data_IF_302932873789
#
_entry.id   IF_302932873789
#
_cell.length_a   1.000
_cell.length_b   1.000
_cell.length_c   1.000
_cell.angle_alpha   90.00
_cell.angle_beta   90.00
_cell.angle_gamma   90.00
#
_symmetry.space_group_name_H-M   'P 1'
#
loop_
_entity.id
_entity.type
_entity.pdbx_description
1 polymer ?
#
# COMPACT_ATOMS: atom_id res chain seq x y z
N UNK A 1 -11.84 -7.94 -9.34
CA UNK A 1 -11.22 -7.49 -7.74
C UNK A 1 -10.02 -6.59 -8.25
N UNK A 2 -9.98 -5.25 -7.20
CA UNK A 2 -9.26 -4.79 -6.90
C UNK A 2 -7.92 -4.38 -6.03
N UNK A 3 -6.94 -4.03 -6.41
CA UNK A 3 -5.53 -4.05 -5.45
C UNK A 3 -5.16 -2.50 -6.02
N UNK A 4 -4.24 -2.83 -4.58
CA UNK A 4 -2.93 -1.77 -4.68
C UNK A 4 -1.57 -2.88 -4.78
N UNK A 5 -0.54 -2.76 -5.88
CA UNK A 5 0.78 -2.84 -5.08
C UNK A 5 2.00 -2.00 -5.11
N UNK A 6 1.98 -2.41 -4.20
CA UNK A 6 3.24 -1.32 -3.67
C UNK A 6 5.23 -1.82 -3.57
N UNK A 7 6.33 -1.38 -4.61
CA UNK A 7 7.24 -1.47 -4.68
C UNK A 7 8.51 -0.27 -3.80
N UNK A 8 9.25 -0.44 -3.38
CA UNK A 8 10.57 0.30 -2.90
C UNK A 8 11.36 -0.36 -3.60
N UNK A 9 12.44 0.56 -4.10
CA UNK A 9 13.88 -0.20 -4.01
C UNK A 9 15.35 0.97 -3.94
N UNK A 10 15.63 0.17 -3.77
CA UNK A 10 17.18 0.79 -3.62
C UNK A 10 18.04 0.85 -4.77
N UNK A 11 18.04 1.77 -5.48
CA UNK A 11 18.14 2.16 -6.59
C UNK A 11 20.36 2.63 -6.80
N UNK A 12 19.90 3.42 -5.92
CA UNK A 12 21.41 4.01 -5.46
C UNK A 12 22.74 3.04 -4.67
N UNK A 13 22.01 1.65 -4.42
CA UNK A 13 22.76 0.89 -3.49
C UNK A 13 23.31 1.55 -2.52
N UNK A 14 22.65 1.76 -1.72
CA UNK A 14 22.98 2.46 -0.22
C UNK A 14 22.40 2.20 1.09
N UNK A 15 21.66 0.84 1.08
CA UNK A 15 20.84 0.27 2.03
C UNK A 15 19.48 0.97 2.11
N UNK A 16 19.05 2.15 1.47
CA UNK A 16 17.95 3.04 1.36
C UNK A 16 16.92 3.01 0.31
N UNK A 17 15.32 2.74 0.29
CA UNK A 17 15.20 3.11 -0.61
C UNK A 17 15.20 4.67 -1.27
N UNK A 18 14.80 4.56 -2.40
CA UNK A 18 15.17 6.26 -3.36
C UNK A 18 13.71 6.00 -4.38
N UNK A 19 13.25 4.82 -4.53
CA UNK A 19 12.01 5.11 -5.72
C UNK A 19 10.70 4.25 -4.70
N UNK A 20 9.84 4.76 -5.18
CA UNK A 20 8.41 3.74 -4.29
C UNK A 20 7.51 3.79 -5.27
N UNK A 21 7.09 2.66 -6.22
CA UNK A 21 5.94 2.58 -6.87
C UNK A 21 4.49 2.68 -6.48
N UNK A 22 3.72 2.81 -7.02
CA UNK A 22 2.46 2.60 -6.66
C UNK A 22 1.39 2.61 -8.10
N UNK A 23 0.67 0.94 -7.59
CA UNK A 23 0.20 0.11 -8.99
C UNK A 23 -0.96 -0.18 -8.77
N UNK A 24 -1.90 0.57 -8.95
CA UNK A 24 -3.45 -0.06 -8.92
C UNK A 24 -4.18 -0.79 -9.56
N UNK A 25 -4.43 -1.68 -9.66
CA UNK A 25 -4.95 -2.74 -10.69
C UNK A 25 -6.60 -3.34 -10.11
N UNK A 26 -7.32 -3.45 -11.28
CA UNK A 26 -8.65 -3.75 -11.41
C UNK A 26 -8.45 -4.80 -12.55
N UNK A 27 -9.16 -6.32 -12.04
CA UNK A 27 -8.83 -7.48 -12.87
C UNK A 27 -10.47 -7.60 -13.32
N UNK A 28 -10.82 -6.98 -13.54
CA UNK A 28 -12.16 -6.38 -14.17
C UNK A 28 -11.74 -6.27 -15.76
N UNK A 29 -10.83 -5.17 -15.42
CA UNK A 29 -10.19 -4.26 -16.60
C UNK A 29 -9.12 -5.05 -17.79
N UNK A 30 -9.05 -4.33 -18.73
CA UNK A 30 -7.90 -4.89 -19.94
C UNK A 30 -7.51 -3.51 -20.29
N UNK A 31 -6.38 -3.02 -19.99
CA UNK A 31 -5.34 -3.93 -18.98
C UNK A 31 -6.16 -3.42 -17.68
N UNK A 32 -5.43 -4.45 -16.91
CA UNK A 32 -5.68 -4.59 -15.51
C UNK A 32 -4.76 -3.55 -14.54
N UNK A 33 -4.02 -2.63 -14.84
CA UNK A 33 -3.85 -1.69 -14.47
C UNK A 33 -4.69 -0.57 -14.86
N UNK A 34 -4.76 0.37 -13.78
CA UNK A 34 -5.65 1.16 -14.02
C UNK A 34 -4.70 2.78 -13.99
N UNK A 35 -4.13 2.56 -12.76
CA UNK A 35 -3.59 3.80 -11.78
C UNK A 35 -2.64 3.68 -11.47
N UNK A 36 -1.57 4.61 -11.63
CA UNK A 36 0.29 4.81 -11.28
C UNK A 36 0.87 5.84 -10.33
N UNK A 37 1.40 5.96 -9.71
CA UNK A 37 2.36 7.10 -8.59
C UNK A 37 3.48 6.44 -9.31
N UNK A 38 4.82 7.25 -9.08
CA UNK A 38 5.98 7.15 -8.68
C UNK A 38 6.79 7.81 -8.17
N UNK A 39 7.39 7.90 -6.75
CA UNK A 39 8.18 8.94 -5.41
C UNK A 39 9.04 8.73 -5.88
N UNK A 40 9.80 9.66 -5.81
CA UNK A 40 11.52 9.89 -6.41
C UNK A 40 12.34 10.29 -5.26
N UNK A 41 13.24 10.07 -4.39
CA UNK A 41 14.21 10.84 -3.33
C UNK A 41 14.85 11.38 -4.13
N UNK A 42 15.44 12.14 -4.59
CA UNK A 42 16.46 12.68 -5.75
C UNK A 42 17.52 13.23 -4.70
N UNK A 43 17.25 13.68 -3.25
CA UNK A 43 18.37 14.64 -2.62
C UNK A 43 19.17 13.31 -1.57
N UNK A 44 18.41 12.03 -1.77
CA UNK A 44 18.76 11.00 -0.61
C UNK A 44 18.80 11.73 0.68
N UNK A 45 17.95 12.31 0.86
CA UNK A 45 17.52 12.79 2.60
C UNK A 45 16.30 11.82 2.92
N UNK A 46 15.86 10.99 2.68
CA UNK A 46 15.20 10.01 3.03
C UNK A 46 13.58 10.48 3.13
N UNK A 47 13.05 11.35 1.98
CA UNK A 47 12.03 12.20 1.31
C UNK A 47 11.79 12.08 0.11
N UNK A 48 10.73 12.27 -0.44
CA UNK A 48 10.37 11.81 -1.85
C UNK A 48 10.08 13.50 -2.32
N UNK A 49 11.20 14.31 -3.21
CA UNK A 49 11.53 15.13 -3.76
C UNK A 49 10.05 15.24 -4.94
N UNK A 50 10.14 14.41 -5.69
CA UNK A 50 9.42 14.27 -7.04
C UNK A 50 8.19 13.18 -6.94
N UNK A 51 7.08 13.46 -7.35
CA UNK A 51 6.28 12.80 -7.73
C UNK A 51 5.38 12.35 -9.00
N UNK A 52 5.46 11.63 -9.71
CA UNK A 52 4.01 11.54 -10.97
C UNK A 52 3.06 10.27 -10.25
N UNK A 53 2.24 11.28 -10.57
CA UNK A 53 0.61 10.88 -9.87
C UNK A 53 -0.66 11.10 -11.05
N UNK A 54 -1.02 9.60 -11.53
CA UNK A 54 -2.40 9.49 -12.15
C UNK A 54 -3.31 10.30 -10.78
N UNK A 55 -4.82 10.27 -11.63
CA UNK A 55 -5.84 10.29 -10.73
C UNK A 55 -6.02 9.63 -9.77
N UNK A 56 -5.20 9.54 -8.45
CA UNK A 56 -5.31 8.07 -7.30
C UNK A 56 -6.51 8.51 -6.65
N UNK A 57 -7.28 9.75 -6.08
CA UNK A 57 -8.28 9.74 -5.26
C UNK A 57 -10.17 9.44 -6.03
N UNK A 58 -10.00 9.72 -7.52
CA UNK A 58 -11.26 9.05 -8.33
C UNK A 58 -12.09 10.20 -7.98
N UNK A 59 -11.51 11.10 -8.21
CA UNK A 59 -12.09 12.59 -8.38
C UNK A 59 -12.51 12.95 -9.69
N UNK A 60 -11.90 12.48 -10.69
CA UNK A 60 -11.80 12.85 -11.81
C UNK A 60 -10.77 14.41 -12.42
N UNK A 61 -9.87 14.26 -11.75
CA UNK A 61 -8.95 15.58 -11.89
C UNK A 61 -7.52 14.88 -11.48
N UNK A 62 -6.27 15.27 -11.98
CA UNK A 62 -4.97 15.04 -11.95
C UNK A 62 -4.71 16.23 -11.17
N UNK A 63 -4.06 16.54 -10.01
CA UNK A 63 -3.76 17.74 -9.24
C UNK A 63 -3.32 17.62 -8.23
N UNK A 64 -2.53 18.64 -7.61
CA UNK A 64 -1.60 18.74 -6.22
C UNK A 64 -2.19 17.82 -4.98
N UNK A 65 -3.45 17.30 -4.71
CA UNK A 65 -4.08 16.62 -3.93
C UNK A 65 -3.69 15.26 -4.19
N UNK A 66 -3.66 14.58 -5.63
CA UNK A 66 -2.84 13.01 -5.86
C UNK A 66 -1.78 13.03 -5.27
N UNK A 67 -0.44 14.07 -5.78
CA UNK A 67 0.47 14.24 -5.62
C UNK A 67 0.90 14.13 -4.11
N UNK A 68 0.36 14.96 -3.35
CA UNK A 68 0.57 15.13 -1.29
C UNK A 68 -0.07 13.88 -1.00
N UNK A 69 -1.04 13.11 -1.71
CA UNK A 69 -1.78 12.11 -1.02
C UNK A 69 -0.83 10.57 -1.44
N UNK A 70 0.21 10.26 -2.50
CA UNK A 70 0.83 9.61 -2.99
C UNK A 70 2.62 9.79 -1.94
N UNK A 71 2.41 10.59 -1.66
CA UNK A 71 3.81 11.41 -1.02
C UNK A 71 3.44 10.85 0.30
N UNK A 72 2.61 10.78 0.72
CA UNK A 72 2.32 10.49 2.39
C UNK A 72 1.96 9.37 2.42
N UNK A 73 1.48 8.76 1.48
CA UNK A 73 1.21 6.95 1.66
C UNK A 73 2.63 6.51 1.16
N UNK A 74 3.29 6.85 -0.14
CA UNK A 74 4.58 6.01 0.10
C UNK A 74 5.60 6.46 0.80
N UNK A 75 5.73 7.51 1.35
CA UNK A 75 6.77 7.59 2.99
C UNK A 75 6.28 6.70 4.24
N UNK A 76 4.57 6.53 4.52
CA UNK A 76 4.42 5.83 5.25
C UNK A 76 4.56 4.56 4.83
N UNK A 77 4.52 4.00 3.79
CA UNK A 77 5.02 3.00 2.86
C UNK A 77 6.36 2.45 3.69
N UNK A 78 7.72 3.24 3.54
CA UNK A 78 8.90 3.14 4.20
C UNK A 78 8.64 2.98 5.41
N UNK A 79 8.07 3.19 6.36
CA UNK A 79 8.30 2.67 7.77
C UNK A 79 7.89 1.10 8.25
N UNK A 80 7.46 0.40 6.95
CA UNK A 80 7.72 -0.79 7.38
C UNK A 80 9.03 -1.66 7.02
N UNK A 81 10.07 -0.99 6.80
CA UNK A 81 11.33 -1.08 6.01
C UNK A 81 11.25 -2.87 5.07
N UNK A 82 10.08 -2.34 4.28
CA UNK A 82 9.81 -3.65 3.17
C UNK A 82 10.17 -3.00 1.79
N UNK A 83 11.57 -3.12 1.73
CA UNK A 83 11.89 -2.42 0.40
C UNK A 83 13.01 -3.86 -0.41
N UNK A 84 12.96 -3.93 -1.73
CA UNK A 84 14.33 -4.79 -2.32
C UNK A 84 15.48 -4.25 -2.83
N UNK A 85 16.63 -4.52 -1.76
CA UNK A 85 18.27 -4.55 -1.61
C UNK A 85 18.80 -5.04 -2.89
N UNK A 86 18.81 -6.14 -3.11
CA UNK A 86 19.30 -6.49 -4.47
C UNK A 86 18.99 -6.67 -5.32
N UNK A 87 17.98 -7.33 -5.48
CA UNK A 87 16.93 -8.12 -6.64
C UNK A 87 15.80 -6.98 -6.53
N UNK A 88 16.21 -6.19 -7.52
CA UNK A 88 14.87 -5.17 -7.99
C UNK A 88 12.95 -5.56 -8.07
N UNK A 89 12.09 -5.31 -7.32
CA UNK A 89 11.11 -5.82 -7.61
C UNK A 89 10.95 -7.39 -6.83
N UNK A 90 11.94 -7.47 -6.09
CA UNK A 90 11.44 -9.37 -4.78
C UNK A 90 10.56 -9.18 -4.08
N UNK A 91 10.77 -7.78 -3.39
CA UNK A 91 9.73 -7.56 -2.38
C UNK A 91 8.19 -6.81 -2.79
N UNK A 92 7.53 -6.62 -2.79
CA UNK A 92 6.28 -5.79 -2.86
C UNK A 92 4.85 -6.09 -1.92
N UNK A 93 4.60 -5.03 -1.49
CA UNK A 93 2.98 -5.15 -0.77
C UNK A 93 2.03 -4.71 -1.73
N UNK A 94 1.10 -6.01 -1.48
CA UNK A 94 -0.12 -6.04 -2.01
C UNK A 94 -1.36 -6.02 -1.15
N UNK A 95 -1.79 -4.92 -1.01
CA UNK A 95 -3.16 -3.82 -0.44
C UNK A 95 -4.60 -4.10 -0.90
N UNK A 96 -5.66 -4.78 -0.47
CA UNK A 96 -6.91 -4.54 -1.02
C UNK A 96 -7.72 -4.25 0.25
N UNK A 97 -8.54 -3.87 -0.18
CA UNK A 97 -10.23 -3.49 0.69
C UNK A 97 -10.91 -4.71 0.42
N UNK A 98 -12.41 -4.91 1.46
CA UNK A 98 -13.04 -5.49 0.95
C UNK A 98 -14.47 -5.06 1.41
N UNK A 99 -15.43 -4.66 1.46
CA UNK A 99 -16.58 -4.24 1.89
C UNK A 99 -17.68 -6.06 1.66
N UNK A 100 -17.91 -5.86 2.54
CA UNK A 100 -18.95 -7.63 3.03
C UNK A 100 -20.26 -7.30 3.08
N UNK A 101 -20.33 -6.17 3.80
CA UNK A 101 -22.11 -5.62 4.12
C UNK A 101 -22.41 -5.36 2.85
N UNK A 102 -21.95 -4.92 1.93
CA UNK A 102 -22.13 -3.92 0.91
C UNK A 102 -22.83 -2.52 1.10
N UNK A 103 -22.31 -1.73 2.12
CA UNK A 103 -23.15 -0.40 2.61
C UNK A 103 -21.97 0.75 1.82
N UNK A 104 -21.16 0.97 0.83
CA UNK A 104 -19.90 0.90 0.79
C UNK A 104 -18.73 1.50 1.69
N UNK A 105 -18.66 1.24 2.88
CA UNK A 105 -18.22 1.18 3.66
C UNK A 105 -16.57 -0.04 3.67
N UNK A 106 -15.65 0.03 3.26
CA UNK A 106 -14.88 -1.22 4.04
C UNK A 106 -14.92 -1.83 4.97
N UNK A 107 -15.27 -2.76 5.71
CA UNK A 107 -14.89 -4.03 6.79
C UNK A 107 -13.38 -4.24 6.54
N UNK A 108 -12.68 -4.11 5.87
CA UNK A 108 -11.53 -5.00 5.94
C UNK A 108 -10.45 -4.21 5.36
N UNK A 109 -9.17 -3.83 5.46
CA UNK A 109 -8.30 -3.42 4.78
C UNK A 109 -7.10 -4.52 5.25
N UNK A 110 -6.75 -5.18 3.76
CA UNK A 110 -5.60 -6.34 4.23
C UNK A 110 -4.32 -6.16 3.78
N UNK A 111 -2.99 -6.54 4.08
CA UNK A 111 -1.61 -6.28 3.50
C UNK A 111 -1.32 -7.63 3.58
N UNK A 112 -0.60 -7.73 2.23
CA UNK A 112 0.23 -9.13 2.35
C UNK A 112 1.35 -8.77 1.84
N UNK A 113 2.22 -8.93 2.74
CA UNK A 113 4.09 -8.63 2.13
C UNK A 113 4.38 -10.09 1.40
N UNK A 114 5.13 -9.62 0.01
CA UNK A 114 5.40 -10.62 -0.34
C UNK A 114 6.57 -10.55 -0.98
N UNK A 115 7.48 -11.37 -1.04
CA UNK A 115 9.09 -11.83 -1.51
C UNK A 115 8.91 -12.74 -2.41
N UNK A 116 9.14 -12.63 -3.83
CA UNK A 116 9.72 -13.43 -4.86
C UNK A 116 9.13 -12.79 -6.20
N UNK A 117 9.40 -13.26 -7.59
CA UNK A 117 9.09 -13.12 -8.55
C UNK A 117 8.05 -13.16 -9.15
N UNK A 118 7.34 -12.42 -9.68
CA UNK A 118 6.17 -12.32 -10.97
C UNK A 118 4.55 -12.53 -10.75
N UNK A 119 3.75 -13.52 -10.90
CA UNK A 119 2.01 -12.79 -10.34
C UNK A 119 2.23 -13.21 -8.92
N UNK A 120 1.88 -12.32 -8.51
CA UNK A 120 1.00 -12.38 -7.08
C UNK A 120 0.58 -13.93 -6.72
N UNK A 121 1.01 -14.66 -5.79
CA UNK A 121 0.42 -16.12 -5.40
C UNK A 121 0.57 -15.74 -3.94
N UNK A 122 -0.46 -16.88 -3.46
CA UNK A 122 -0.43 -17.08 -1.54
C UNK A 122 1.21 -17.09 -1.07
N UNK A 123 1.68 -18.09 -2.09
CA UNK A 123 3.30 -18.79 -1.86
C UNK A 123 4.19 -17.81 -1.86
N UNK A 124 4.24 -16.72 -2.04
CA UNK A 124 5.51 -15.65 -1.97
C UNK A 124 4.72 -14.61 -0.52
N UNK A 125 3.79 -14.89 -0.19
CA UNK A 125 3.40 -14.10 1.42
C UNK A 125 4.42 -14.79 2.31
N UNK A 126 5.26 -13.35 2.46
CA UNK A 126 6.13 -13.66 4.13
C UNK A 126 5.25 -13.28 5.51
N UNK A 127 4.41 -12.57 5.33
CA UNK A 127 3.64 -12.32 6.31
C UNK A 127 2.19 -11.30 6.06
N UNK A 128 0.88 -11.15 6.67
CA UNK A 128 0.22 -10.59 6.36
C UNK A 128 -0.48 -9.43 7.87
N UNK A 129 -0.91 -8.65 7.20
CA UNK A 129 -1.41 -7.76 8.25
C UNK A 129 -3.00 -7.24 7.75
N UNK A 130 -4.02 -7.19 9.17
CA UNK A 130 -4.94 -6.46 8.18
C UNK A 130 -5.78 -5.65 9.73
N UNK A 131 -6.68 -4.67 9.14
CA UNK A 131 -7.39 -3.98 10.31
C UNK A 131 -9.08 -4.46 9.40
N UNK A 132 -9.86 -4.68 10.67
CA UNK A 132 -11.34 -4.97 10.75
C UNK A 132 -12.03 -3.49 11.27
N UNK A 133 -12.78 -2.71 10.32
CA UNK A 133 -14.04 -2.31 11.05
C UNK A 133 -14.92 -2.73 11.19
N UNK A 134 -16.08 -2.38 12.11
CA UNK A 134 -17.12 -2.74 12.68
C UNK A 134 -18.02 -2.67 11.77
N UNK A 135 -18.04 -1.90 10.20
CA UNK A 135 -18.39 -1.83 9.13
C UNK A 135 -19.74 -0.48 9.32
N UNK A 136 -19.55 0.33 10.85
CA UNK A 136 -20.16 1.31 10.71
C UNK A 136 -19.31 2.86 10.66
N UNK A 137 -18.01 2.68 10.35
CA UNK A 137 -17.62 3.58 10.56
C UNK A 137 -17.12 4.68 11.47
N UNK A 138 -17.24 3.60 12.63
CA UNK A 138 -17.34 4.60 13.73
C UNK A 138 -15.95 3.93 14.72
N UNK A 139 -14.78 3.55 14.57
CA UNK A 139 -13.39 3.86 14.85
C UNK A 139 -13.55 2.89 15.90
N UNK A 140 -13.69 1.89 16.13
CA UNK A 140 -13.69 0.10 16.68
C UNK A 140 -13.18 -0.43 15.83
N UNK A 141 -11.64 0.02 15.22
CA UNK A 141 -10.61 -0.57 14.22
C UNK A 141 -9.87 -1.98 15.09
N UNK A 142 -9.99 -3.03 14.89
CA UNK A 142 -8.81 -4.33 15.26
C UNK A 142 -8.09 -4.17 14.58
N UNK A 143 -6.65 -4.51 14.62
CA UNK A 143 -5.69 -4.80 13.35
C UNK A 143 -5.24 -6.21 14.10
N UNK A 144 -4.36 -6.96 13.05
CA UNK A 144 -3.92 -8.35 13.33
C UNK A 144 -2.99 -7.55 12.66
N UNK A 145 -1.69 -7.89 12.99
CA UNK A 145 -0.46 -7.25 12.67
C UNK A 145 0.77 -8.30 13.41
N UNK A 146 1.79 -8.71 12.48
CA UNK A 146 3.31 -8.82 13.39
C UNK A 146 3.92 -8.02 13.54
N UNK A 147 5.30 -8.33 13.26
CA UNK A 147 6.25 -7.40 13.54
C UNK A 147 6.42 -6.71 12.26
N UNK A 148 5.48 -5.65 11.71
CA UNK A 148 5.85 -5.15 10.10
C UNK A 148 6.50 -3.74 9.51
N UNK A 149 7.02 -3.63 11.05
CA UNK A 149 8.46 -2.52 10.90
C UNK A 149 9.34 -3.01 10.76
N UNK A 150 9.81 -4.51 10.97
CA UNK A 150 10.53 -5.48 10.60
C UNK A 150 12.07 -4.81 11.66
N UNK A 151 11.75 -4.48 12.62
CA UNK A 151 12.19 -4.23 14.01
C UNK A 151 12.74 -4.80 15.00
N UNK A 152 12.16 -6.05 14.90
CA UNK A 152 12.16 -7.42 15.99
C UNK A 152 11.56 -7.63 16.80
N UNK A 153 10.60 -6.51 16.82
CA UNK A 153 9.58 -6.66 18.35
C UNK A 153 8.14 -6.52 17.46
N UNK A 154 6.87 -7.36 18.19
CA UNK A 154 5.70 -6.98 18.07
C UNK A 154 4.80 -6.41 19.24
N UNK A 155 4.78 -5.20 18.66
CA UNK A 155 4.59 -3.78 19.32
C UNK A 155 3.04 -3.27 19.20
N UNK A 156 2.87 -1.85 20.27
CA UNK A 156 1.91 -0.95 19.96
C UNK A 156 2.19 -0.37 18.32
N UNK A 157 3.77 0.00 18.40
CA UNK A 157 3.96 1.21 16.64
C UNK A 157 3.52 0.20 15.59
N UNK A 158 3.75 -1.43 15.51
CA UNK A 158 3.30 -2.29 14.67
C UNK A 158 1.58 -2.13 14.13
N UNK A 159 0.89 -2.06 15.20
CA UNK A 159 -0.81 -1.78 15.60
C UNK A 159 -0.85 -0.42 14.75
N UNK A 160 0.06 0.25 15.39
CA UNK A 160 -0.91 1.81 14.76
C UNK A 160 0.00 1.85 13.55
N UNK A 161 1.28 1.69 12.89
CA UNK A 161 1.16 1.87 11.68
C UNK A 161 0.50 1.19 10.48
N UNK A 162 -0.03 -0.14 10.93
CA UNK A 162 -0.88 -0.92 9.64
C UNK A 162 -2.78 -0.12 10.23
N UNK A 163 -3.06 0.56 11.18
CA UNK A 163 -4.07 1.18 11.34
C UNK A 163 -3.90 2.68 10.52
N UNK A 164 -2.93 3.86 10.76
CA UNK A 164 -2.70 4.87 10.08
C UNK A 164 -2.59 3.96 8.21
N UNK A 165 -1.56 3.22 7.84
CA UNK A 165 -1.24 2.81 6.86
C UNK A 165 -2.85 2.43 6.18
N UNK A 166 -3.85 1.83 7.03
CA UNK A 166 -5.03 1.32 5.53
C UNK A 166 -5.69 2.82 6.12
N UNK A 167 -6.04 3.57 6.85
CA UNK A 167 -6.48 4.96 6.60
C UNK A 167 -5.80 5.77 5.71
N UNK A 168 -5.00 5.73 5.39
CA UNK A 168 -4.97 6.64 4.37
C UNK A 168 -5.20 5.69 2.74
N UNK A 169 -4.85 4.46 3.19
CA UNK A 169 -5.52 3.33 1.52
C UNK A 169 -6.32 3.62 1.62
N UNK A 170 -7.47 4.11 2.62
CA UNK A 170 -8.91 4.10 2.48
C UNK A 170 -9.66 5.78 1.31
N UNK A 171 -8.20 6.38 1.64
CA UNK A 171 -8.50 7.49 1.03
C UNK A 171 -8.80 7.68 -0.76
N UNK A 172 -8.22 6.17 -1.13
CA UNK A 172 -7.90 6.27 -2.55
C UNK A 172 -8.88 5.87 -3.22
N UNK A 173 -10.18 5.54 -2.68
CA UNK A 173 -11.02 4.63 -3.10
C UNK A 173 -10.93 3.47 -3.57
N UNK A 174 -10.22 2.91 -3.79
CA UNK A 174 -9.38 1.85 -4.45
C UNK A 174 -10.40 0.85 -3.59
N UNK A 175 -11.52 0.49 -3.88
CA UNK A 175 -12.05 -0.61 -2.90
C UNK A 175 -12.66 -1.87 -3.43
N UNK A 176 -12.26 -3.35 -3.39
CA UNK A 176 -13.21 -3.90 -4.24
C UNK A 176 -14.58 -3.93 -3.86
N UNK A 177 -15.38 -3.78 -4.97
CA UNK A 177 -17.06 -3.98 -4.88
C UNK A 177 -17.61 -4.71 -5.40
N UNK A 178 -16.54 -6.08 -5.62
CA UNK A 178 -16.98 -7.51 -6.12
C UNK A 178 -17.79 -8.21 -5.51
N UNK A 179 -18.72 -8.60 -5.10
CA UNK A 179 -19.14 -9.78 -4.46
C UNK A 179 -18.46 -10.61 -3.97
N UNK A 180 -18.44 -11.24 -2.69
CA UNK A 180 -18.28 -12.99 -2.42
C UNK A 180 -19.51 -13.33 -2.13
#
# INVERSE_FOLDING_TARGET
MRYLKIFAQDVLDNDVPDVVYLEFYDDSRTPALVHRATAFDITDDGQFDWIIADDLNQDGIVDTVDREMAIEFAQLFLAFEWFSLDEPFDKYLKVFAGDFDNNGIPDTVRLHFHQGEGVPRDETIVYSAAVYSDGNGRGASVSINQDVNNDGKVDRQDSELVKQFAALFLKFTWIDSEHC
#
